data_IF_142130227394
#
_entry.id   IF_142130227394
#
_cell.length_a   1.000
_cell.length_b   1.000
_cell.length_c   1.000
_cell.angle_alpha   90.00
_cell.angle_beta   90.00
_cell.angle_gamma   90.00
#
_symmetry.space_group_name_H-M   'P 1'
#
loop_
_entity.id
_entity.type
_entity.pdbx_description
1 polymer ?
#
# COMPACT_ATOMS: atom_id res chain seq x y z
N UNK A 1 -14.57 -1.21 29.06
CA UNK A 1 -14.70 -0.28 27.79
C UNK A 1 -13.41 -0.06 27.10
N UNK A 2 -13.08 -0.62 25.34
CA UNK A 2 -11.94 -0.14 24.78
C UNK A 2 -12.79 1.39 24.27
N UNK A 3 -11.57 1.53 24.42
CA UNK A 3 -11.93 3.35 23.36
C UNK A 3 -11.98 2.86 22.22
N UNK A 4 -12.91 3.38 21.83
CA UNK A 4 -12.95 3.16 19.77
C UNK A 4 -12.33 4.22 19.02
N UNK A 5 -11.81 5.22 19.62
CA UNK A 5 -11.15 6.70 18.75
C UNK A 5 -10.08 6.04 18.15
N UNK A 6 -10.14 6.26 16.78
CA UNK A 6 -8.82 6.17 16.08
C UNK A 6 -8.62 7.68 15.54
N UNK A 7 -6.94 8.43 15.76
CA UNK A 7 -6.45 9.54 15.69
C UNK A 7 -5.49 8.90 14.84
N UNK A 8 -6.00 10.03 13.55
CA UNK A 8 -4.74 9.87 12.61
C UNK A 8 -4.46 11.43 11.99
N UNK A 9 -3.44 11.54 11.73
CA UNK A 9 -2.79 12.58 10.84
C UNK A 9 -3.56 13.43 10.34
N UNK A 10 -3.98 14.20 9.60
CA UNK A 10 -4.56 14.93 8.81
C UNK A 10 -3.80 15.90 7.80
N UNK A 11 -3.38 15.44 6.76
CA UNK A 11 -2.40 16.56 5.99
C UNK A 11 -3.17 18.11 5.82
N UNK A 12 -5.09 18.12 5.63
CA UNK A 12 -5.33 19.40 5.28
C UNK A 12 -5.01 20.42 7.00
N UNK A 13 -5.45 19.66 7.74
CA UNK A 13 -5.12 20.64 9.12
C UNK A 13 -3.94 20.65 9.61
N UNK A 14 -3.28 19.45 9.07
CA UNK A 14 -1.83 19.33 9.20
C UNK A 14 -1.64 18.98 10.84
N UNK A 15 -2.66 18.47 11.65
CA UNK A 15 -2.74 17.78 13.05
C UNK A 15 -3.74 16.78 13.09
N UNK A 16 -3.36 16.09 14.71
CA UNK A 16 -3.83 14.51 14.78
C UNK A 16 -5.86 14.86 14.80
N UNK A 17 -6.34 14.81 14.13
CA UNK A 17 -7.71 14.50 14.02
C UNK A 17 -8.27 13.33 14.37
N UNK A 18 -9.31 13.26 15.32
CA UNK A 18 -10.29 11.72 15.48
C UNK A 18 -10.88 11.14 14.21
N UNK A 19 -10.49 10.02 13.67
CA UNK A 19 -11.73 9.68 12.49
C UNK A 19 -13.19 9.80 13.09
N UNK A 20 -13.90 10.45 12.11
CA UNK A 20 -15.27 10.51 12.53
C UNK A 20 -15.99 9.71 11.54
N UNK A 21 -16.81 9.18 11.90
CA UNK A 21 -17.84 8.44 10.91
C UNK A 21 -19.35 9.26 10.91
N UNK A 22 -19.24 10.04 9.83
CA UNK A 22 -20.05 10.81 9.76
C UNK A 22 -21.63 10.01 9.13
N UNK A 23 -21.88 9.06 9.50
CA UNK A 23 -23.02 8.31 9.42
C UNK A 23 -23.53 7.20 10.75
N UNK A 24 -22.22 7.80 11.93
CA UNK A 24 -22.64 7.06 13.06
C UNK A 24 -22.67 5.65 13.16
N UNK A 25 -22.02 4.86 11.65
CA UNK A 25 -21.84 3.44 11.66
C UNK A 25 -20.96 2.67 10.78
N UNK A 26 -20.63 3.48 9.08
CA UNK A 26 -19.78 3.36 8.54
C UNK A 26 -19.12 4.12 8.32
N UNK A 27 -17.71 3.50 8.61
CA UNK A 27 -16.41 4.92 8.38
C UNK A 27 -16.29 4.57 6.18
N UNK A 28 -16.41 5.69 5.19
CA UNK A 28 -16.22 5.14 4.29
C UNK A 28 -14.96 5.62 3.70
N UNK A 29 -13.88 4.95 3.51
CA UNK A 29 -12.58 5.20 2.96
C UNK A 29 -12.85 4.95 1.16
N UNK A 30 -11.93 5.77 0.80
CA UNK A 30 -11.41 5.82 -0.76
C UNK A 30 -9.97 5.85 -0.83
N UNK A 31 -9.38 5.04 -1.37
CA UNK A 31 -7.37 5.20 -1.69
C UNK A 31 -7.29 4.58 -3.05
N UNK A 32 -6.81 5.92 -3.41
CA UNK A 32 -6.20 6.12 -4.95
C UNK A 32 -5.39 4.55 -4.89
N UNK A 33 -5.74 3.96 -6.11
CA UNK A 33 -5.41 2.97 -6.57
C UNK A 33 -4.12 2.80 -7.42
N UNK A 34 -3.50 1.48 -8.04
CA UNK A 34 -2.82 1.44 -8.86
C UNK A 34 -3.07 1.93 -10.21
N UNK A 35 -1.92 2.65 -11.25
CA UNK A 35 -2.06 2.52 -12.51
C UNK A 35 -2.16 1.20 -13.38
N UNK A 36 -2.70 0.23 -13.70
CA UNK A 36 -2.52 -0.67 -14.58
C UNK A 36 -1.55 -0.99 -15.59
N UNK A 37 -0.17 -0.48 -15.57
CA UNK A 37 0.50 -0.87 -17.23
C UNK A 37 1.72 -1.30 -16.22
N UNK A 38 1.66 -1.79 -15.69
CA UNK A 38 3.22 -2.58 -14.66
C UNK A 38 2.79 -2.82 -13.41
N UNK A 39 3.41 -3.96 -13.36
CA UNK A 39 3.75 -4.63 -11.58
C UNK A 39 3.98 -3.13 -10.26
N UNK A 40 3.30 -3.71 -9.47
CA UNK A 40 3.67 -2.39 -7.98
C UNK A 40 5.22 -2.79 -7.39
N UNK A 41 5.45 -1.54 -7.48
CA UNK A 41 6.62 -1.81 -6.53
C UNK A 41 6.77 -2.06 -5.29
N UNK A 42 7.06 -2.10 -4.81
CA UNK A 42 7.01 -2.26 -2.69
C UNK A 42 6.68 -0.65 -2.49
N UNK A 43 6.98 -0.19 -2.96
CA UNK A 43 6.68 1.77 -2.23
C UNK A 43 5.48 1.84 -2.49
N UNK A 44 4.92 1.26 -3.48
CA UNK A 44 3.21 1.27 -3.83
C UNK A 44 2.68 0.48 -2.75
N UNK A 45 3.28 -0.57 -2.86
CA UNK A 45 2.51 -1.40 -1.79
C UNK A 45 2.01 -1.19 -0.55
N UNK A 46 3.58 -0.19 0.36
CA UNK A 46 3.20 0.47 1.57
C UNK A 46 2.38 1.05 1.82
N UNK A 47 1.97 2.02 0.66
CA UNK A 47 0.44 2.79 0.71
C UNK A 47 -0.60 1.74 0.83
N UNK A 48 -1.04 0.73 0.07
CA UNK A 48 -1.90 0.24 0.31
C UNK A 48 -2.29 -0.16 1.34
N UNK A 49 -1.19 -0.90 2.09
CA UNK A 49 -0.83 -1.40 3.24
C UNK A 49 -1.24 -0.27 4.38
N UNK A 50 -0.95 0.70 4.64
CA UNK A 50 -1.59 1.87 5.16
C UNK A 50 -3.38 1.64 5.31
N UNK A 51 -4.07 1.73 4.05
CA UNK A 51 -5.43 1.23 3.69
C UNK A 51 -5.75 -0.11 4.57
N UNK A 52 -4.99 -0.92 4.57
CA UNK A 52 -5.39 -2.23 5.28
C UNK A 52 -5.24 -2.13 6.71
N UNK A 53 -4.29 -1.49 7.68
CA UNK A 53 -3.86 -1.51 8.49
C UNK A 53 -5.41 -0.82 9.23
N UNK A 54 -5.38 0.65 8.70
CA UNK A 54 -6.80 1.52 9.45
C UNK A 54 -8.21 1.29 9.38
N UNK A 55 -8.38 -0.09 8.36
CA UNK A 55 -9.53 -0.72 7.82
C UNK A 55 -9.51 -1.85 8.93
N UNK A 56 -8.57 -2.60 9.17
CA UNK A 56 -8.26 -3.70 10.49
C UNK A 56 -8.82 -3.27 11.70
N UNK A 57 -8.01 -1.94 11.97
CA UNK A 57 -7.97 -1.22 13.06
C UNK A 57 -9.48 -0.65 13.67
N UNK A 58 -10.05 -0.18 12.21
CA UNK A 58 -11.66 0.02 12.38
C UNK A 58 -12.78 -1.11 13.04
N UNK A 59 -12.69 -2.03 12.04
CA UNK A 59 -13.14 -3.81 11.94
C UNK A 59 -12.76 -3.99 13.65
N UNK A 60 -11.95 -4.19 13.64
CA UNK A 60 -11.66 -4.81 15.36
C UNK A 60 -12.38 -3.87 16.37
N UNK A 61 -12.51 -2.50 16.31
CA UNK A 61 -12.91 -1.58 17.06
C UNK A 61 -14.30 -1.75 17.17
N UNK A 62 -15.04 -2.24 16.07
CA UNK A 62 -16.77 -2.69 15.82
C UNK A 62 -16.92 -1.70 14.55
N UNK A 63 -16.32 -0.65 14.28
CA UNK A 63 -16.86 -0.08 12.90
C UNK A 63 -17.47 -1.41 11.70
N UNK A 64 -18.52 -0.84 11.52
CA UNK A 64 -18.39 -0.83 10.08
C UNK A 64 -17.86 -0.11 8.51
N UNK A 65 -16.70 -0.73 7.61
CA UNK A 65 -16.05 -0.41 6.75
C UNK A 65 -16.50 -0.28 5.34
N UNK A 66 -16.94 0.70 4.51
CA UNK A 66 -17.06 0.68 3.13
C UNK A 66 -15.46 1.13 2.79
N UNK A 67 -14.59 0.32 1.73
CA UNK A 67 -13.86 1.07 1.18
C UNK A 67 -13.70 0.52 -0.36
N UNK A 68 -13.27 1.61 -1.18
CA UNK A 68 -13.24 1.42 -2.33
C UNK A 68 -11.89 1.96 -2.89
N UNK A 69 -11.48 1.13 -3.82
CA UNK A 69 -10.26 1.18 -4.27
C UNK A 69 -10.15 1.49 -5.76
N UNK A 70 -9.89 2.41 -6.38
CA UNK A 70 -9.95 2.37 -8.02
C UNK A 70 -8.55 1.45 -8.33
N UNK A 71 -9.06 1.23 -9.76
CA UNK A 71 -8.14 0.84 -10.84
C UNK A 71 -7.71 1.85 -11.99
N UNK A 72 -7.05 2.36 -12.11
CA UNK A 72 -6.42 3.32 -13.37
C UNK A 72 -6.27 2.35 -14.51
N UNK A 73 -7.23 2.22 -15.32
CA UNK A 73 -7.17 1.36 -16.76
C UNK A 73 -6.95 2.32 -17.51
N UNK A 74 -6.87 3.40 -17.85
CA UNK A 74 -7.25 3.94 -18.92
C UNK A 74 -5.78 4.63 -19.41
N UNK A 75 -5.84 5.82 -20.37
CA UNK A 75 -4.48 6.42 -20.93
C UNK A 75 -4.50 7.38 -19.74
N UNK A 76 -2.66 7.31 -19.20
CA UNK A 76 -1.69 7.88 -18.15
C UNK A 76 -0.75 8.38 -19.22
N UNK A 77 -0.74 9.97 -19.26
CA UNK A 77 0.40 10.33 -19.81
C UNK A 77 2.11 10.39 -19.09
N UNK A 78 3.04 10.32 -19.72
CA UNK A 78 4.20 9.84 -19.20
C UNK A 78 4.69 11.43 -18.35
N UNK A 79 5.81 11.54 -17.91
CA UNK A 79 6.24 12.84 -16.93
C UNK A 79 6.23 14.01 -17.66
N UNK A 80 6.64 13.65 -18.94
CA UNK A 80 7.57 14.57 -20.21
C UNK A 80 6.47 14.64 -21.03
N UNK A 81 5.35 14.33 -21.42
CA UNK A 81 3.91 14.23 -22.13
C UNK A 81 4.36 13.92 -23.76
N UNK A 82 4.98 13.13 -23.73
CA UNK A 82 5.45 12.52 -24.78
C UNK A 82 4.94 11.23 -25.50
N UNK A 83 4.52 10.41 -24.34
CA UNK A 83 4.19 9.17 -24.64
C UNK A 83 2.73 8.75 -23.44
N UNK A 84 2.01 8.41 -24.37
CA UNK A 84 1.13 7.43 -22.78
C UNK A 84 1.15 6.06 -22.37
N UNK A 85 1.47 5.79 -20.91
CA UNK A 85 2.02 4.89 -20.57
C UNK A 85 1.76 3.64 -20.55
N UNK A 86 0.51 3.50 -20.62
CA UNK A 86 -0.78 2.22 -21.01
C UNK A 86 -0.62 1.78 -22.56
N UNK A 87 -0.10 2.89 -23.41
CA UNK A 87 -0.05 2.63 -25.31
C UNK A 87 1.41 1.82 -25.41
N UNK A 88 2.49 2.90 -24.36
CA UNK A 88 4.03 1.97 -24.61
C UNK A 88 3.63 0.92 -23.86
N UNK A 89 3.51 0.27 -22.87
CA UNK A 89 3.61 -0.76 -22.58
C UNK A 89 2.73 -1.80 -23.28
N UNK A 90 1.39 -1.57 -23.85
CA UNK A 90 0.91 -1.98 -24.54
C UNK A 90 1.56 -2.18 -26.33
N UNK A 91 2.38 -1.44 -26.67
CA UNK A 91 3.25 -1.46 -27.71
C UNK A 91 4.32 -2.62 -27.40
N UNK A 92 5.12 -2.14 -26.45
CA UNK A 92 6.18 -2.99 -25.94
C UNK A 92 6.19 -4.41 -25.86
N UNK A 93 4.98 -4.84 -25.48
CA UNK A 93 4.36 -6.23 -25.18
C UNK A 93 3.32 -6.96 -26.40
N UNK A 94 3.05 -5.95 -27.50
CA UNK A 94 2.23 -6.54 -28.67
C UNK A 94 1.46 -6.74 -28.50
N UNK A 95 0.35 -6.47 -27.07
CA UNK A 95 -0.67 -6.89 -26.85
C UNK A 95 -2.15 -5.46 -26.53
N UNK A 96 -3.10 -5.87 -26.86
CA UNK A 96 -4.41 -4.77 -26.58
C UNK A 96 -4.01 -4.13 -25.15
N UNK A 97 -4.22 -2.91 -25.26
CA UNK A 97 -3.82 -2.02 -24.19
C UNK A 97 -4.83 -2.70 -22.29
N UNK A 98 -6.16 -3.05 -22.97
CA UNK A 98 -7.17 -3.31 -22.20
C UNK A 98 -6.35 -4.74 -21.49
N UNK A 99 -5.69 -5.89 -22.08
CA UNK A 99 -5.13 -6.68 -21.95
C UNK A 99 -4.33 -6.25 -21.20
N UNK A 100 -3.10 -5.64 -21.51
CA UNK A 100 -1.98 -5.63 -20.30
C UNK A 100 -3.06 -4.97 -18.77
N UNK A 101 -3.76 -3.75 -18.91
CA UNK A 101 -4.49 -3.43 -17.89
C UNK A 101 -4.88 -4.58 -17.10
N UNK A 102 -5.69 -5.75 -17.43
CA UNK A 102 -5.70 -6.76 -16.85
C UNK A 102 -4.96 -7.87 -16.05
N UNK A 103 -3.95 -7.71 -17.11
CA UNK A 103 -2.87 -8.54 -16.52
C UNK A 103 -2.00 -7.96 -15.08
N UNK A 104 -1.65 -6.62 -15.51
CA UNK A 104 -0.70 -5.89 -13.98
C UNK A 104 -2.16 -5.84 -12.75
N UNK A 105 -3.27 -5.76 -13.30
CA UNK A 105 -5.02 -5.80 -12.33
C UNK A 105 -4.62 -7.49 -11.62
N UNK A 106 -4.24 -8.25 -12.47
CA UNK A 106 -4.24 -9.65 -11.60
C UNK A 106 -2.92 -9.71 -10.75
N UNK A 107 -1.84 -9.29 -11.18
CA UNK A 107 -0.33 -9.09 -11.08
C UNK A 107 -0.59 -8.45 -9.18
N UNK A 108 -1.34 -7.42 -9.64
CA UNK A 108 -1.57 -6.25 -8.34
C UNK A 108 -2.45 -7.17 -7.09
N UNK A 109 -3.90 -7.34 -7.44
CA UNK A 109 -4.54 -8.80 -6.60
C UNK A 109 -3.48 -9.35 -6.01
N UNK A 110 -2.61 -10.37 -6.72
CA UNK A 110 -1.71 -11.56 -5.89
C UNK A 110 -1.02 -10.89 -5.22
N UNK A 111 -0.32 -9.68 -5.48
CA UNK A 111 0.70 -8.88 -4.45
C UNK A 111 0.12 -8.52 -3.20
N UNK A 112 -1.05 -7.97 -3.25
CA UNK A 112 -1.73 -7.48 -1.85
C UNK A 112 -1.89 -9.08 -1.11
N UNK A 113 -2.60 -9.80 -2.01
CA UNK A 113 -2.78 -11.36 -1.33
C UNK A 113 -1.72 -11.58 -0.64
N UNK A 114 -0.24 -11.71 -1.09
CA UNK A 114 0.76 -12.10 -0.64
C UNK A 114 1.15 -11.37 0.68
N UNK A 115 0.83 -10.22 0.95
CA UNK A 115 1.25 -9.10 1.90
C UNK A 115 0.17 -9.09 2.90
N UNK A 116 -1.20 -10.37 2.72
CA UNK A 116 -2.10 -10.27 3.44
C UNK A 116 -2.75 -9.12 3.84
N UNK A 117 -2.58 -8.21 2.57
CA UNK A 117 -3.68 -7.17 2.47
C UNK A 117 -5.00 -7.28 1.93
N UNK A 118 -6.18 -7.35 3.10
CA UNK A 118 -7.31 -7.48 2.50
C UNK A 118 -8.22 -6.84 1.32
N UNK A 119 -8.61 -7.37 1.00
CA UNK A 119 -8.95 -6.50 -0.51
C UNK A 119 -10.32 -5.46 -0.11
N UNK A 120 -10.47 -4.17 -0.82
CA UNK A 120 -11.46 -3.11 -0.89
C UNK A 120 -12.69 -4.54 -1.30
N UNK A 121 -13.59 -3.42 -0.98
CA UNK A 121 -15.34 -4.09 -1.40
C UNK A 121 -15.60 -3.97 -2.40
N UNK A 122 -14.82 -2.67 -2.91
CA UNK A 122 -15.06 -2.75 -4.73
C UNK A 122 -13.92 -2.50 -5.23
N UNK A 123 -13.17 -2.49 -6.78
CA UNK A 123 -12.36 -1.60 -7.37
C UNK A 123 -12.90 -1.21 -8.82
N UNK A 124 -13.72 0.22 -8.82
CA UNK A 124 -14.53 0.75 -10.07
C UNK A 124 -13.01 0.74 -11.03
N UNK A 125 -12.91 0.42 -12.11
CA UNK A 125 -12.21 0.30 -13.21
C UNK A 125 -12.47 2.12 -13.55
N UNK A 126 -11.76 2.91 -14.14
CA UNK A 126 -12.20 4.19 -14.71
C UNK A 126 -12.31 3.60 -15.85
N UNK A 127 -11.86 3.02 -16.46
CA UNK A 127 -12.95 2.60 -17.95
C UNK A 127 -14.05 2.52 -18.29
N UNK A 128 -14.66 2.04 -16.92
CA UNK A 128 -15.86 1.39 -16.42
C UNK A 128 -16.64 2.99 -16.21
N UNK A 129 -16.03 4.03 -15.84
CA UNK A 129 -16.69 4.70 -15.06
C UNK A 129 -16.40 6.12 -15.87
N UNK A 130 -16.60 5.78 -17.19
CA UNK A 130 -16.39 7.17 -18.25
C UNK A 130 -17.61 7.79 -18.38
N UNK A 131 -18.47 7.01 -18.26
CA UNK A 131 -19.86 8.07 -18.45
C UNK A 131 -19.96 9.01 -16.49
N UNK A 132 -19.71 8.59 -15.91
CA UNK A 132 -19.45 9.38 -13.94
C UNK A 132 -18.99 10.35 -14.63
N UNK A 133 -17.69 10.43 -15.01
CA UNK A 133 -16.67 11.49 -15.05
C UNK A 133 -17.19 12.43 -16.16
N UNK A 134 -18.16 11.95 -17.38
CA UNK A 134 -18.17 13.10 -17.81
C UNK A 134 -19.96 13.52 -17.33
N UNK A 135 -20.63 13.22 -16.70
CA UNK A 135 -21.35 13.61 -15.68
C UNK A 135 -21.21 14.69 -14.96
N UNK A 136 -19.84 13.99 -14.18
CA UNK A 136 -19.38 15.44 -13.57
C UNK A 136 -18.61 15.83 -14.00
N UNK A 137 -17.91 16.61 -15.20
CA UNK A 137 -17.09 17.22 -15.92
C UNK A 137 -18.42 18.42 -16.33
N UNK A 138 -19.92 17.76 -16.95
CA UNK A 138 -21.16 18.40 -17.24
C UNK A 138 -21.17 19.58 -16.18
N UNK A 139 -21.52 18.65 -15.14
CA UNK A 139 -21.68 19.98 -13.74
C UNK A 139 -20.98 20.73 -13.74
N UNK A 140 -20.02 20.60 -13.65
CA UNK A 140 -18.44 21.62 -13.39
C UNK A 140 -17.94 22.65 -14.63
N UNK A 141 -18.65 22.30 -15.67
CA UNK A 141 -19.55 23.79 -16.79
C UNK A 141 -20.61 24.07 -16.57
N UNK A 142 -21.47 23.25 -15.81
CA UNK A 142 -22.58 24.38 -15.57
C UNK A 142 -22.43 25.34 -14.43
N UNK A 143 -21.64 24.72 -13.51
CA UNK A 143 -21.36 25.58 -12.03
C UNK A 143 -20.25 26.26 -12.66
N UNK A 144 -19.66 26.86 -13.76
CA UNK A 144 -18.89 27.64 -13.86
C UNK A 144 -17.17 27.75 -13.52
N UNK A 145 -16.79 26.18 -13.01
CA UNK A 145 -15.61 25.69 -12.96
C UNK A 145 -15.08 24.82 -13.58
N UNK A 146 -15.35 24.62 -14.75
CA UNK A 146 -14.22 23.94 -15.86
C UNK A 146 -15.51 24.78 -17.27
N UNK A 147 -14.31 24.63 -18.32
CA UNK A 147 -14.55 25.31 -19.42
C UNK A 147 -14.26 24.29 -20.74
N UNK A 148 -14.71 24.38 -21.79
CA UNK A 148 -14.24 24.10 -23.13
C UNK A 148 -12.93 24.81 -23.58
N UNK A 149 -11.42 24.48 -23.65
CA UNK A 149 -10.87 25.09 -24.24
C UNK A 149 -10.44 25.48 -26.06
N UNK A 150 -9.71 25.73 -26.64
CA UNK A 150 -9.32 26.15 -28.51
C UNK A 150 -9.05 25.17 -28.97
N UNK A 151 -8.84 23.79 -28.21
CA UNK A 151 -8.27 22.67 -28.21
C UNK A 151 -9.09 21.95 -28.00
N UNK A 152 -10.24 21.61 -27.69
CA UNK A 152 -11.30 20.51 -27.50
C UNK A 152 -11.12 20.11 -26.22
N UNK A 153 -10.43 20.45 -25.86
CA UNK A 153 -10.21 19.62 -24.07
C UNK A 153 -10.62 20.47 -23.10
N UNK A 154 -11.32 19.48 -22.06
CA UNK A 154 -12.02 20.24 -20.91
C UNK A 154 -11.27 20.46 -19.92
N UNK A 155 -10.95 21.95 -19.23
CA UNK A 155 -9.98 22.19 -18.46
C UNK A 155 -11.27 22.66 -16.75
N UNK A 156 -10.34 21.89 -15.86
CA UNK A 156 -10.96 23.12 -14.42
C UNK A 156 -10.11 24.26 -14.15
N UNK A 157 -10.89 25.17 -14.01
CA UNK A 157 -10.64 26.73 -13.86
C UNK A 157 -9.75 26.54 -12.22
N UNK A 158 -8.85 26.69 -12.23
CA UNK A 158 -8.16 26.56 -10.76
C UNK A 158 -8.31 28.27 -10.18
N UNK A 159 -8.70 28.96 -11.00
CA UNK A 159 -8.73 30.62 -10.20
C UNK A 159 -10.19 30.66 -9.62
N UNK A 160 -10.98 29.61 -10.36
CA UNK A 160 -12.85 29.69 -9.49
C UNK A 160 -12.61 29.10 -8.11
N UNK A 161 -12.06 28.04 -8.04
CA UNK A 161 -12.32 27.53 -6.58
C UNK A 161 -11.37 28.05 -5.40
N UNK A 162 -12.08 28.82 -4.57
CA UNK A 162 -11.31 29.69 -3.81
C UNK A 162 -11.00 28.10 -2.55
N UNK A 163 -9.56 28.87 -1.76
CA UNK A 163 -9.25 27.56 -1.14
C UNK A 163 -8.29 26.42 -1.78
N UNK A 164 -7.60 26.54 -2.87
CA UNK A 164 -7.05 25.82 -3.73
C UNK A 164 -5.51 25.60 -2.74
N UNK A 165 -4.95 25.02 -2.84
CA UNK A 165 -3.40 24.20 -1.80
C UNK A 165 -4.15 24.05 -0.74
N UNK A 166 -4.88 23.95 -0.07
CA UNK A 166 -5.52 23.49 1.72
C UNK A 166 -5.10 22.35 2.06
N UNK A 167 -4.04 21.45 1.07
CA UNK A 167 -3.60 19.80 1.60
C UNK A 167 -2.53 19.92 1.37
N UNK A 168 -2.11 20.44 0.17
CA UNK A 168 -0.11 20.77 -0.36
C UNK A 168 -0.01 21.77 0.23
N UNK A 169 -0.37 23.00 0.34
CA UNK A 169 0.15 23.97 0.94
C UNK A 169 0.94 24.60 -0.10
N UNK A 170 0.47 24.48 -1.33
CA UNK A 170 1.08 25.48 -2.58
C UNK A 170 0.06 26.46 -3.03
N UNK A 171 0.10 27.07 -2.94
CA UNK A 171 -0.66 28.76 -3.70
C UNK A 171 -0.73 28.52 -4.64
N UNK A 172 -1.77 28.81 -5.52
CA UNK A 172 -1.86 29.29 -6.75
C UNK A 172 -0.92 30.42 -7.38
N UNK A 173 -0.82 31.72 -6.67
CA UNK A 173 -0.40 32.31 -7.06
C UNK A 173 1.13 32.25 -6.73
N UNK A 174 1.75 31.30 -6.21
CA UNK A 174 3.44 30.98 -6.04
C UNK A 174 3.08 29.70 -7.15
N UNK A 175 2.67 28.83 -7.95
CA UNK A 175 2.75 27.97 -8.77
C UNK A 175 3.45 28.67 -10.28
N UNK A 176 4.78 28.41 -10.22
CA UNK A 176 5.16 28.80 -11.76
C UNK A 176 5.09 28.11 -12.93
N UNK A 177 4.30 28.27 -14.08
CA UNK A 177 4.77 28.07 -15.44
C UNK A 177 6.04 27.18 -15.25
N UNK A 178 6.05 26.14 -15.55
CA UNK A 178 7.14 24.74 -16.75
C UNK A 178 7.27 23.99 -14.87
N UNK A 179 7.02 24.28 -13.90
CA UNK A 179 7.61 23.38 -12.92
C UNK A 179 7.27 22.32 -12.43
N UNK A 180 6.26 22.25 -13.42
CA UNK A 180 5.72 20.85 -14.06
C UNK A 180 4.85 20.87 -15.40
N UNK A 181 5.41 19.99 -15.77
CA UNK A 181 4.37 19.32 -17.16
C UNK A 181 2.93 19.66 -17.52
N UNK A 182 2.03 19.48 -16.39
CA UNK A 182 0.77 19.96 -16.43
C UNK A 182 0.69 21.47 -16.10
N UNK A 183 1.56 22.36 -16.11
CA UNK A 183 1.44 23.72 -16.01
C UNK A 183 2.26 24.69 -17.75
N UNK A 184 1.91 23.54 -18.84
CA UNK A 184 2.44 24.29 -19.89
C UNK A 184 1.55 25.37 -20.10
N UNK A 185 1.93 26.66 -20.40
CA UNK A 185 1.25 27.89 -21.36
C UNK A 185 0.75 27.07 -22.54
N UNK A 186 0.09 26.60 -23.08
CA UNK A 186 -0.25 26.29 -24.50
C UNK A 186 -1.84 26.57 -25.20
N UNK A 187 -1.75 27.75 -25.02
CA UNK A 187 -2.69 28.73 -25.80
C UNK A 187 -4.48 28.56 -25.37
N UNK A 188 -4.66 26.99 -25.09
CA UNK A 188 -5.97 26.78 -24.71
C UNK A 188 -6.39 26.94 -23.44
N UNK A 189 -5.11 27.25 -22.26
CA UNK A 189 -5.77 27.39 -20.85
C UNK A 189 -5.58 28.44 -21.03
N UNK A 190 -6.89 29.12 -19.93
CA UNK A 190 -6.99 30.24 -19.52
C UNK A 190 -5.93 30.66 -18.34
N UNK A 191 -5.05 29.68 -17.91
CA UNK A 191 -4.22 30.12 -16.62
C UNK A 191 -3.66 28.57 -16.75
N UNK A 192 -1.99 29.17 -16.22
CA UNK A 192 -1.06 28.04 -16.55
C UNK A 192 -1.60 27.10 -15.50
N UNK A 193 -2.27 27.54 -14.29
CA UNK A 193 -2.59 25.97 -14.08
C UNK A 193 -3.74 25.53 -13.48
N UNK A 194 -4.64 25.42 -14.51
CA UNK A 194 -5.31 24.86 -15.28
C UNK A 194 -5.27 23.14 -15.47
N UNK A 195 -5.95 22.46 -15.49
CA UNK A 195 -6.03 21.19 -15.62
C UNK A 195 -6.94 20.23 -16.24
N UNK A 196 -6.24 19.41 -17.08
CA UNK A 196 -7.14 19.12 -18.02
C UNK A 196 -8.54 17.80 -17.22
N UNK A 197 -9.00 18.06 -17.29
CA UNK A 197 -10.79 17.31 -16.94
C UNK A 197 -10.68 16.42 -18.06
N UNK A 198 -10.87 16.42 -19.49
CA UNK A 198 -11.30 15.70 -20.48
C UNK A 198 -10.12 16.18 -22.01
N UNK A 199 -8.71 15.27 -22.37
CA UNK A 199 -8.58 15.25 -23.30
C UNK A 199 -8.95 15.14 -24.45
N UNK A 200 -8.89 16.07 -25.47
CA UNK A 200 -9.25 15.35 -27.01
C UNK A 200 -8.12 14.21 -27.77
N UNK A 201 -9.34 13.55 -28.61
CA UNK A 201 -8.26 12.27 -28.91
C UNK A 201 -7.30 12.45 -29.64
N UNK A 202 -6.96 13.95 -30.63
CA UNK A 202 -6.00 14.18 -31.19
C UNK A 202 -5.96 13.06 -32.10
N UNK A 203 -4.57 12.35 -32.55
CA UNK A 203 -3.89 11.45 -33.25
C UNK A 203 -4.06 9.72 -32.76
N UNK A 204 -4.79 10.13 -31.29
CA UNK A 204 -5.07 8.53 -30.67
C UNK A 204 -5.97 7.59 -30.95
N UNK A 205 -6.14 6.78 -31.39
CA UNK A 205 -6.76 5.65 -32.00
C UNK A 205 -7.67 4.66 -31.07
N UNK A 206 -7.08 4.69 -29.72
CA UNK A 206 -7.09 3.80 -28.53
C UNK A 206 -7.44 4.50 -27.26
N UNK A 207 -8.09 3.58 -26.72
CA UNK A 207 -8.26 4.05 -25.13
C UNK A 207 -9.33 5.65 -25.38
N UNK A 208 -10.07 5.72 -25.95
CA UNK A 208 -10.83 7.00 -26.53
C UNK A 208 -12.41 6.66 -26.61
N UNK A 209 -13.34 7.42 -26.13
CA UNK A 209 -14.30 7.83 -26.07
C UNK A 209 -15.16 8.93 -27.13
N UNK A 210 -16.41 8.61 -26.75
CA UNK A 210 -17.06 9.77 -27.25
C UNK A 210 -17.72 10.45 -26.10
N UNK A 211 -18.15 11.99 -26.59
CA UNK A 211 -18.00 12.74 -25.49
C UNK A 211 -19.13 13.63 -25.73
N UNK A 212 -19.74 14.48 -25.09
CA UNK A 212 -20.03 16.26 -25.65
C UNK A 212 -19.46 17.26 -26.19
N UNK A 213 -17.89 16.99 -26.06
CA UNK A 213 -17.03 18.27 -26.37
C UNK A 213 -15.97 17.20 -27.07
N UNK A 214 -16.32 16.34 -28.04
CA UNK A 214 -15.69 15.55 -28.66
C UNK A 214 -15.26 13.76 -28.61
N UNK A 215 -14.52 13.47 -29.58
CA UNK A 215 -13.52 12.36 -29.15
C UNK A 215 -12.41 12.64 -28.32
N UNK A 216 -12.15 11.58 -27.14
CA UNK A 216 -11.11 11.75 -26.28
C UNK A 216 -11.20 11.00 -25.24
N UNK A 217 -10.39 11.38 -23.98
CA UNK A 217 -10.40 10.67 -22.74
C UNK A 217 -9.71 11.59 -21.38
N UNK A 218 -10.50 10.61 -20.45
CA UNK A 218 -10.08 11.67 -18.94
C UNK A 218 -8.93 12.26 -18.90
N UNK A 219 -8.80 13.15 -18.13
CA UNK A 219 -8.21 13.67 -16.93
C UNK A 219 -7.87 12.52 -16.03
N UNK A 220 -6.39 12.57 -15.38
CA UNK A 220 -6.23 11.52 -14.36
C UNK A 220 -6.75 12.00 -12.69
N UNK A 221 -6.90 12.77 -12.43
CA UNK A 221 -7.67 13.52 -11.33
C UNK A 221 -9.00 13.56 -11.24
N UNK A 222 -10.15 13.66 -12.30
CA UNK A 222 -11.38 13.36 -12.56
C UNK A 222 -11.79 12.03 -12.39
N UNK A 223 -10.79 11.30 -12.85
CA UNK A 223 -11.34 9.46 -12.44
C UNK A 223 -11.24 9.70 -10.74
N UNK A 224 -10.97 9.70 -10.05
CA UNK A 224 -11.03 9.06 -8.37
C UNK A 224 -12.09 10.40 -7.60
N UNK A 225 -12.12 11.72 -8.64
CA UNK A 225 -13.19 12.30 -7.86
C UNK A 225 -14.86 11.79 -8.22
N UNK A 226 -14.91 11.71 -9.16
CA UNK A 226 -16.31 10.83 -10.35
C UNK A 226 -16.66 9.48 -9.53
N UNK A 227 -15.43 8.78 -9.37
CA UNK A 227 -15.62 7.33 -8.31
C UNK A 227 -15.70 7.55 -7.22
N UNK A 228 -14.90 8.27 -6.13
CA UNK A 228 -15.29 8.50 -5.03
C UNK A 228 -16.81 8.74 -4.36
N UNK A 229 -16.82 10.15 -5.27
CA UNK A 229 -18.38 10.54 -5.01
C UNK A 229 -19.24 9.37 -5.15
N UNK A 230 -19.40 9.27 -6.04
CA UNK A 230 -20.63 8.13 -6.67
C UNK A 230 -20.39 6.82 -6.01
N UNK A 231 -19.83 6.22 -5.58
CA UNK A 231 -19.34 4.51 -4.77
C UNK A 231 -19.33 5.13 -2.95
N UNK A 232 -19.47 6.12 -2.78
CA UNK A 232 -19.29 7.07 -1.12
C UNK A 232 -20.35 7.64 -0.70
N UNK A 233 -21.33 8.57 -1.75
CA UNK A 233 -22.65 8.52 -2.00
C UNK A 233 -22.42 10.57 -1.33
N UNK A 234 -21.39 11.07 -2.18
CA UNK A 234 -20.61 12.54 -2.27
C UNK A 234 -20.36 12.82 -0.68
N UNK A 235 -19.62 11.16 0.15
CA UNK A 235 -18.81 12.13 1.04
C UNK A 235 -17.91 10.94 1.44
N UNK A 236 -16.65 10.77 1.62
CA UNK A 236 -15.79 10.33 2.21
C UNK A 236 -15.26 11.02 3.62
N UNK A 237 -15.24 9.60 4.49
CA UNK A 237 -15.08 10.15 5.48
C UNK A 237 -13.27 10.28 5.84
N UNK A 238 -12.74 9.14 5.15
CA UNK A 238 -11.14 8.83 4.92
C UNK A 238 -10.73 9.07 3.90
N UNK A 239 -9.73 9.94 2.82
CA UNK A 239 -8.81 9.98 1.68
C UNK A 239 -7.68 8.96 1.62
N UNK A 240 -7.19 8.11 0.93
CA UNK A 240 -5.43 7.73 1.23
C UNK A 240 -5.26 8.17 0.20
N UNK A 241 -3.66 7.98 0.26
CA UNK A 241 -3.02 7.84 -0.97
C UNK A 241 -1.18 8.13 -0.32
N UNK A 242 -0.76 7.98 -1.50
CA UNK A 242 1.07 8.45 -0.90
C UNK A 242 1.06 10.24 -1.11
N UNK A 243 2.41 10.12 -0.35
CA UNK A 243 2.53 11.77 -0.18
C UNK A 243 2.96 12.47 -1.59
N UNK A 244 3.24 11.67 -2.50
CA UNK A 244 3.03 11.66 -4.25
C UNK A 244 1.76 12.53 -4.56
N UNK A 245 0.29 11.73 -4.40
CA UNK A 245 -0.22 12.55 -4.32
C UNK A 245 -1.02 13.59 -3.91
N UNK A 246 -0.15 14.30 -2.89
CA UNK A 246 -0.68 15.31 -2.00
C UNK A 246 -1.04 16.25 -3.13
N UNK A 247 0.16 16.43 -4.25
CA UNK A 247 -0.09 17.55 -5.18
C UNK A 247 0.38 16.81 -6.16
N UNK A 248 0.01 17.24 -7.51
CA UNK A 248 -1.53 17.61 -7.64
C UNK A 248 -2.86 17.07 -7.56
N UNK A 249 -2.76 15.95 -7.32
CA UNK A 249 -3.74 15.30 -7.40
C UNK A 249 -4.96 15.18 -6.48
N UNK A 250 -4.29 15.12 -5.30
CA UNK A 250 -5.41 15.13 -4.21
C UNK A 250 -5.66 16.41 -4.09
N UNK A 251 -5.37 17.64 -4.48
CA UNK A 251 -5.67 18.88 -4.33
C UNK A 251 -6.71 19.08 -5.57
N UNK A 252 -6.47 18.70 -6.37
CA UNK A 252 -7.18 19.18 -8.28
C UNK A 252 -8.14 17.86 -7.64
N UNK A 253 -8.97 16.76 -7.14
CA UNK A 253 -9.66 15.80 -6.57
C UNK A 253 -10.77 16.48 -5.74
N UNK A 254 -9.80 17.65 -4.53
CA UNK A 254 -10.84 17.93 -3.77
C UNK A 254 -11.30 19.34 -4.36
N UNK A 255 -10.60 20.11 -5.38
CA UNK A 255 -11.58 21.07 -5.83
C UNK A 255 -12.07 20.56 -6.66
N UNK A 256 -12.18 19.47 -7.44
CA UNK A 256 -13.53 19.27 -8.30
C UNK A 256 -14.77 19.09 -7.73
N UNK A 257 -14.07 17.73 -6.38
CA UNK A 257 -15.42 16.99 -5.80
C UNK A 257 -16.00 18.27 -4.93
N UNK A 258 -15.37 19.29 -4.32
CA UNK A 258 -16.13 20.38 -3.31
C UNK A 258 -16.83 21.74 -4.32
N UNK A 259 -15.86 21.53 -5.33
CA UNK A 259 -16.98 22.36 -6.73
C UNK A 259 -18.25 22.02 -7.29
N UNK A 260 -17.91 20.64 -7.17
CA UNK A 260 -19.40 19.64 -7.82
C UNK A 260 -20.18 20.10 -6.52
N UNK A 261 -20.39 19.02 -5.57
CA UNK A 261 -20.99 19.39 -4.15
C UNK A 261 -21.28 20.68 -3.23
N UNK A 262 -20.28 21.43 -3.54
CA UNK A 262 -20.89 22.74 -3.13
C UNK A 262 -20.18 22.39 -1.25
N UNK A 263 -19.59 21.76 -0.97
CA UNK A 263 -19.04 21.62 0.42
C UNK A 263 -17.60 20.84 0.62
N UNK A 264 -17.50 20.49 1.64
CA UNK A 264 -16.13 19.56 1.91
C UNK A 264 -16.58 18.19 1.58
N UNK A 265 -16.05 17.52 0.56
CA UNK A 265 -16.32 16.24 -0.08
C UNK A 265 -15.98 15.03 0.81
N UNK A 266 -14.48 15.83 1.45
CA UNK A 266 -13.52 14.78 2.09
C UNK A 266 -13.10 15.06 3.68
N UNK A 267 -13.76 14.38 4.88
CA UNK A 267 -13.28 14.46 6.09
C UNK A 267 -11.83 14.43 6.50
N UNK A 268 -10.88 14.16 6.02
CA UNK A 268 -9.87 13.45 6.62
C UNK A 268 -8.99 12.76 5.52
N UNK A 269 -8.09 13.62 5.10
CA UNK A 269 -6.44 13.28 4.32
C UNK A 269 -5.53 12.69 5.17
N UNK A 270 -5.17 11.40 4.65
CA UNK A 270 -4.10 10.64 4.94
C UNK A 270 -3.17 9.73 3.76
N UNK A 271 -1.90 10.52 4.22
CA UNK A 271 -0.92 10.10 3.19
C UNK A 271 0.22 9.42 3.94
N UNK A 272 0.27 8.19 2.95
CA UNK A 272 2.19 7.70 3.40
C UNK A 272 2.99 8.24 3.15
N UNK A 273 4.32 7.98 3.56
CA UNK A 273 5.40 8.66 3.62
C UNK A 273 6.35 8.08 2.00
N UNK A 274 7.30 9.00 1.87
CA UNK A 274 8.14 8.02 0.46
C UNK A 274 9.00 6.76 1.16
N UNK A 275 9.33 5.63 0.45
CA UNK A 275 9.67 4.77 0.84
C UNK A 275 11.41 5.40 -0.69
N UNK A 276 12.26 4.61 0.30
CA UNK A 276 14.15 4.40 -0.60
C UNK A 276 14.22 3.01 -0.35
N UNK A 277 14.74 2.33 -1.32
CA UNK A 277 15.73 1.24 -1.40
C UNK A 277 17.28 1.28 -1.35
N UNK A 278 17.91 1.05 -0.33
CA UNK A 278 19.09 1.20 0.07
C UNK A 278 19.39 2.84 0.00
N UNK A 279 18.88 3.51 0.39
CA UNK A 279 19.65 4.96 0.10
C UNK A 279 18.92 5.76 -0.89
N UNK A 280 18.11 5.20 -2.15
CA UNK A 280 17.92 5.78 -3.16
C UNK A 280 16.18 5.68 -3.10
N UNK A 281 15.26 6.72 -4.32
CA UNK A 281 14.24 6.97 -4.21
C UNK A 281 14.45 5.46 -5.56
N UNK A 282 13.21 4.87 -5.66
CA UNK A 282 13.42 3.66 -6.93
C UNK A 282 12.86 4.32 -7.70
N UNK A 283 12.89 4.34 -8.95
CA UNK A 283 12.99 4.44 -10.43
C UNK A 283 13.54 3.42 -11.46
N UNK A 284 12.60 3.79 -12.20
CA UNK A 284 13.20 2.70 -13.64
C UNK A 284 14.33 2.89 -13.84
N UNK A 285 14.85 3.83 -14.19
CA UNK A 285 15.88 5.04 -14.46
C UNK A 285 17.53 4.43 -13.69
N UNK A 286 17.00 4.26 -12.67
CA UNK A 286 18.13 3.90 -11.83
C UNK A 286 18.30 2.54 -11.38
N UNK A 287 17.26 1.55 -11.78
CA UNK A 287 17.00 0.36 -11.78
C UNK A 287 17.47 -0.78 -10.49
N UNK A 288 16.82 0.34 -9.84
CA UNK A 288 16.42 0.29 -8.46
C UNK A 288 14.82 -0.72 -7.97
N UNK A 289 14.02 -0.46 -8.95
CA UNK A 289 12.94 -1.36 -8.56
C UNK A 289 12.83 -2.23 -7.84
N UNK A 290 11.68 -2.56 -6.87
CA UNK A 290 12.07 -4.22 -5.70
C UNK A 290 10.84 -4.62 -6.05
N UNK A 291 10.30 -5.35 -6.12
CA UNK A 291 8.72 -5.65 -6.86
C UNK A 291 8.98 -6.84 -5.70
N UNK A 292 7.27 -7.63 -5.59
CA UNK A 292 7.44 -8.92 -4.27
C UNK A 292 7.80 -10.50 -5.20
N UNK A 293 7.86 -10.16 -6.16
CA UNK A 293 9.01 -11.36 -7.06
C UNK A 293 10.27 -11.63 -6.67
N UNK A 294 10.79 -10.09 -6.62
CA UNK A 294 12.34 -10.20 -6.10
C UNK A 294 12.73 -10.69 -4.94
N UNK A 295 11.27 -10.18 -3.89
CA UNK A 295 11.41 -10.89 -2.19
C UNK A 295 10.99 -12.36 -2.48
N UNK A 296 10.35 -12.94 -3.28
CA UNK A 296 10.40 -14.58 -3.46
C UNK A 296 11.24 -15.03 -3.95
N UNK A 297 12.12 -14.57 -4.83
CA UNK A 297 13.60 -15.55 -5.94
C UNK A 297 14.50 -15.03 -4.59
N UNK A 298 14.57 -14.07 -3.78
CA UNK A 298 15.51 -14.33 -2.48
C UNK A 298 15.05 -15.12 -1.63
N UNK A 299 13.97 -16.17 -1.36
CA UNK A 299 13.23 -16.95 -0.32
C UNK A 299 13.05 -16.50 1.04
N UNK A 300 12.59 -14.78 0.58
CA UNK A 300 11.67 -14.04 1.62
C UNK A 300 10.74 -14.05 1.57
N UNK A 301 10.07 -14.49 2.63
CA UNK A 301 8.86 -14.03 2.90
C UNK A 301 7.99 -12.95 2.81
N UNK A 302 7.04 -12.62 1.93
CA UNK A 302 6.32 -11.54 0.78
C UNK A 302 5.75 -10.70 2.62
N UNK A 303 5.61 -11.07 4.04
CA UNK A 303 4.99 -10.69 5.10
C UNK A 303 6.36 -10.22 5.41
N UNK A 304 7.50 -10.72 5.34
CA UNK A 304 8.71 -9.69 6.10
C UNK A 304 8.52 -8.07 5.59
N UNK A 305 8.49 -7.99 4.07
CA UNK A 305 8.04 -6.29 3.81
C UNK A 305 6.90 -6.20 4.27
N UNK A 306 6.10 -6.42 4.83
CA UNK A 306 4.83 -5.88 5.73
C UNK A 306 5.63 -5.94 7.42
N UNK A 307 6.36 -6.95 7.96
CA UNK A 307 6.69 -6.71 9.02
C UNK A 307 7.74 -5.23 8.80
N UNK A 308 8.05 -5.15 7.88
CA UNK A 308 9.62 -3.83 7.60
C UNK A 308 8.47 -2.24 7.67
N UNK A 309 7.39 -2.66 6.81
CA UNK A 309 6.31 -1.44 7.23
C UNK A 309 5.90 -1.20 8.07
N UNK A 310 5.77 -2.25 9.15
CA UNK A 310 5.40 -1.98 10.86
C UNK A 310 5.96 -1.60 11.70
N UNK A 311 7.46 -1.34 11.06
CA UNK A 311 8.34 -0.97 12.07
C UNK A 311 8.65 0.06 11.61
N UNK A 312 8.06 1.19 11.02
CA UNK A 312 8.54 2.36 10.82
C UNK A 312 6.74 2.95 10.82
N UNK A 313 6.90 4.21 11.27
CA UNK A 313 5.63 5.30 11.28
C UNK A 313 5.30 5.46 9.49
N UNK A 314 4.51 5.12 9.56
CA UNK A 314 3.34 5.02 7.91
C UNK A 314 3.80 6.60 7.24
N UNK A 315 3.72 7.56 8.31
CA UNK A 315 4.33 9.10 7.92
C UNK A 315 5.77 9.68 7.72
N UNK A 316 6.68 8.93 8.09
CA UNK A 316 7.83 9.15 8.33
C UNK A 316 8.48 8.31 7.05
N UNK A 317 9.49 8.91 6.09
CA UNK A 317 10.67 8.33 5.13
C UNK A 317 11.30 7.05 5.85
N UNK A 318 10.89 6.05 5.15
CA UNK A 318 11.25 4.36 5.29
C UNK A 318 12.51 4.56 4.33
N UNK A 319 13.68 4.14 4.62
CA UNK A 319 14.66 2.77 4.19
C UNK A 319 15.03 2.01 4.17
N UNK A 320 14.35 0.83 3.23
CA UNK A 320 14.37 -0.44 2.96
C UNK A 320 15.65 -0.93 2.55
N UNK A 321 15.81 -1.91 3.06
CA UNK A 321 16.91 -2.82 2.81
C UNK A 321 16.97 -4.42 2.18
N UNK A 322 17.90 -4.81 1.89
CA UNK A 322 18.03 -6.46 2.01
C UNK A 322 17.57 -6.83 3.16
N UNK A 323 18.92 -6.51 3.72
CA UNK A 323 19.28 -7.07 5.50
C UNK A 323 18.44 -6.81 6.36
N UNK A 324 17.33 -5.67 6.07
CA UNK A 324 16.49 -5.09 6.81
C UNK A 324 15.26 -6.38 6.88
N UNK A 325 15.03 -6.78 5.49
CA UNK A 325 14.43 -7.88 5.45
C UNK A 325 14.40 -8.98 5.60
N UNK A 326 15.79 -9.98 5.60
CA UNK A 326 16.56 -10.53 5.95
C UNK A 326 16.07 -10.89 7.66
N UNK A 327 16.13 -9.66 8.44
CA UNK A 327 16.33 -9.34 9.82
C UNK A 327 14.33 -9.64 10.06
N UNK A 328 13.73 -9.22 9.36
CA UNK A 328 11.96 -9.10 9.15
C UNK A 328 11.96 -10.55 9.04
N UNK A 329 12.21 -11.52 7.89
CA UNK A 329 12.14 -12.30 7.67
C UNK A 329 12.47 -13.55 8.65
N UNK A 330 13.43 -13.38 9.49
CA UNK A 330 13.66 -14.12 10.45
C UNK A 330 13.55 -14.24 11.87
N UNK A 331 12.94 -12.87 11.78
CA UNK A 331 11.67 -12.55 12.95
C UNK A 331 10.67 -13.26 12.78
N UNK A 332 9.85 -12.70 11.74
CA UNK A 332 8.67 -13.44 11.66
C UNK A 332 8.73 -14.83 11.50
N UNK A 333 9.40 -15.59 11.23
CA UNK A 333 9.49 -17.24 11.08
C UNK A 333 9.83 -17.25 12.92
N UNK A 334 11.24 -16.74 13.77
CA UNK A 334 11.03 -17.04 15.29
C UNK A 334 9.35 -16.97 15.98
N UNK A 335 8.65 -15.72 15.43
CA UNK A 335 7.44 -15.56 15.76
C UNK A 335 6.08 -16.78 15.90
N UNK A 336 6.29 -17.00 14.31
CA UNK A 336 5.41 -18.16 13.76
C UNK A 336 6.19 -19.78 14.69
N UNK A 337 7.18 -19.92 15.00
CA UNK A 337 7.82 -21.19 15.78
C UNK A 337 7.64 -20.75 17.43
N UNK A 338 7.26 -19.96 18.15
CA UNK A 338 7.17 -19.41 19.10
C UNK A 338 5.13 -19.79 19.13
N UNK A 339 4.71 -19.33 18.02
CA UNK A 339 3.03 -19.56 18.45
C UNK A 339 2.93 -20.88 18.26
N UNK A 340 3.49 -21.37 17.99
CA UNK A 340 3.33 -23.01 17.44
C UNK A 340 3.24 -24.06 19.05
N UNK A 341 4.69 -23.27 19.50
CA UNK A 341 4.68 -23.56 20.83
C UNK A 341 4.56 -23.45 21.80
N UNK A 342 3.61 -22.39 21.89
CA UNK A 342 2.74 -21.79 22.75
C UNK A 342 1.63 -22.34 23.21
N UNK A 343 1.26 -23.45 21.97
CA UNK A 343 -0.54 -23.63 22.00
C UNK A 343 -0.80 -25.13 22.91
N UNK A 344 0.93 -25.65 23.50
CA UNK A 344 0.60 -26.57 23.88
C UNK A 344 0.41 -26.45 26.05
N UNK A 345 0.73 -24.81 26.04
CA UNK A 345 0.27 -24.60 27.42
C UNK A 345 -1.40 -24.49 28.03
N UNK A 346 -1.90 -25.17 28.62
CA UNK A 346 -3.68 -24.93 28.86
C UNK A 346 -4.14 -23.88 29.40
N UNK A 347 -3.21 -22.96 30.37
CA UNK A 347 -3.84 -21.94 31.24
C UNK A 347 -3.41 -20.59 30.85
N UNK A 348 -4.69 -20.02 30.25
CA UNK A 348 -4.72 -18.07 30.19
C UNK A 348 -5.11 -17.39 31.14
N UNK A 349 -4.51 -16.68 31.70
CA UNK A 349 -5.11 -15.06 32.04
C UNK A 349 -5.69 -14.46 31.23
N UNK A 350 -7.24 -14.22 31.29
CA UNK A 350 -7.83 -13.27 30.55
C UNK A 350 -7.51 -11.88 30.35
N UNK A 351 -7.39 -11.84 32.03
CA UNK A 351 -7.50 -10.20 32.89
C UNK A 351 -6.07 -10.04 32.06
N UNK A 352 -4.83 -10.11 32.08
CA UNK A 352 -3.77 -9.90 31.58
C UNK A 352 -3.53 -9.73 30.15
N UNK A 353 -4.56 -10.76 29.00
CA UNK A 353 -4.86 -10.70 27.81
C UNK A 353 -5.31 -9.17 27.52
N UNK A 354 -6.58 -9.03 28.37
CA UNK A 354 -6.77 -7.60 27.87
C UNK A 354 -6.44 -6.57 28.55
N UNK A 355 -6.02 -6.57 29.33
CA UNK A 355 -4.76 -5.51 29.68
C UNK A 355 -3.73 -5.46 28.47
N UNK A 356 -3.17 -6.45 27.85
CA UNK A 356 -1.89 -6.31 27.08
C UNK A 356 -2.43 -5.52 25.48
N UNK A 357 -3.59 -6.49 25.42
CA UNK A 357 -4.26 -5.77 23.83
C UNK A 357 -4.47 -4.63 23.96
N UNK A 358 -5.53 -3.64 25.11
CA UNK A 358 -5.69 -2.48 25.52
C UNK A 358 -4.54 -1.79 25.19
N UNK A 359 -3.10 -1.98 26.13
CA UNK A 359 -1.67 -1.11 25.98
C UNK A 359 -1.51 -1.47 24.61
N UNK A 360 -1.50 -2.00 23.37
CA UNK A 360 -1.42 -2.15 22.10
C UNK A 360 -2.54 -1.47 21.19
N UNK A 361 -3.78 -1.58 21.68
CA UNK A 361 -4.26 -0.88 20.87
C UNK A 361 -4.42 0.37 20.91
N UNK A 362 -4.02 0.83 22.48
CA UNK A 362 -3.88 2.35 22.95
C UNK A 362 -2.95 3.18 21.74
N UNK A 363 -1.61 2.59 21.11
CA UNK A 363 -0.77 2.81 20.34
C UNK A 363 -1.08 3.09 18.92
N UNK A 364 -1.90 1.72 18.27
CA UNK A 364 -2.90 1.22 17.17
C UNK A 364 -3.44 2.87 16.68
N UNK A 365 -4.18 2.97 17.81
CA UNK A 365 -5.39 4.14 17.60
C UNK A 365 -4.85 5.84 17.41
N UNK A 366 -3.30 5.83 18.11
CA UNK A 366 -2.69 6.80 18.15
C UNK A 366 -1.62 7.03 16.99
N UNK A 367 -2.28 7.49 16.04
CA UNK A 367 -1.22 7.51 14.53
C UNK A 367 -0.64 6.40 14.00
N UNK A 368 -1.41 5.14 13.96
CA UNK A 368 -0.69 3.87 13.58
C UNK A 368 0.37 3.79 14.77
N UNK A 369 0.79 3.90 15.76
CA UNK A 369 1.79 4.14 16.53
C UNK A 369 2.60 2.24 16.12
N UNK A 370 2.25 1.77 15.16
CA UNK A 370 2.96 0.31 14.76
C UNK A 370 4.33 -0.34 15.06
N UNK A 371 5.11 0.97 15.14
CA UNK A 371 6.57 0.75 15.93
C UNK A 371 6.73 0.75 17.75
N UNK A 372 5.25 1.13 18.04
CA UNK A 372 5.62 0.75 19.71
C UNK A 372 4.60 -0.09 19.97
N UNK A 373 3.59 -0.57 19.12
CA UNK A 373 2.95 -1.98 18.84
C UNK A 373 3.79 -3.30 19.30
N UNK A 374 4.55 -3.09 18.16
CA UNK A 374 5.81 -3.92 17.62
C UNK A 374 6.94 -4.47 19.08
N UNK A 375 7.38 -2.87 19.63
CA UNK A 375 8.10 -3.02 20.95
C UNK A 375 7.58 -3.80 21.90
N UNK A 376 6.17 -3.67 22.15
CA UNK A 376 5.33 -4.19 23.29
C UNK A 376 5.38 -5.81 22.64
N UNK A 377 4.95 -6.23 21.88
CA UNK A 377 4.79 -7.38 21.04
C UNK A 377 6.38 -8.40 21.40
N UNK A 378 7.47 -7.72 21.42
CA UNK A 378 8.79 -7.97 21.37
C UNK A 378 9.32 -8.33 23.34
N UNK A 379 8.82 -7.07 23.72
CA UNK A 379 8.52 -7.28 25.35
C UNK A 379 7.86 -8.53 26.34
N UNK A 380 6.78 -8.65 25.39
CA UNK A 380 5.71 -9.52 25.98
C UNK A 380 6.78 -11.24 25.41
N UNK A 381 7.24 -11.94 24.46
CA UNK A 381 8.04 -12.76 23.86
C UNK A 381 8.55 -13.04 24.94
N UNK A 382 9.43 -12.01 25.12
CA UNK A 382 10.83 -12.47 26.55
C UNK A 382 10.47 -12.30 27.77
N UNK A 383 9.34 -11.92 28.15
CA UNK A 383 9.08 -12.35 29.22
C UNK A 383 8.18 -13.53 30.26
N UNK A 384 8.91 -13.61 31.04
CA UNK A 384 8.77 -14.94 31.80
C UNK A 384 7.55 -15.47 32.84
N UNK A 385 7.09 -14.14 33.44
CA UNK A 385 5.80 -13.83 33.99
C UNK A 385 4.79 -13.86 33.75
N UNK A 386 4.54 -14.05 32.34
CA UNK A 386 3.54 -14.45 31.40
C UNK A 386 3.49 -15.52 31.01
N UNK A 387 2.45 -16.63 31.06
CA UNK A 387 2.49 -17.38 30.61
C UNK A 387 2.10 -18.07 29.70
N UNK A 388 2.38 -18.87 28.82
CA UNK A 388 2.84 -18.98 27.06
C UNK A 388 1.43 -19.35 26.44
N UNK A 389 0.17 -19.82 27.27
CA UNK A 389 -0.83 -19.43 26.79
C UNK A 389 -1.47 -18.48 27.02
N UNK A 390 -0.90 -17.41 27.77
CA UNK A 390 -1.49 -15.86 27.62
C UNK A 390 -0.61 -15.17 26.55
N UNK A 391 0.33 -15.57 26.10
CA UNK A 391 0.97 -15.04 24.82
C UNK A 391 0.72 -15.23 23.74
N UNK A 392 0.11 -16.44 23.91
CA UNK A 392 -0.57 -17.07 22.52
C UNK A 392 -1.85 -15.96 22.08
N UNK A 393 -2.88 -15.96 22.60
CA UNK A 393 -3.71 -15.08 22.98
C UNK A 393 -3.81 -13.40 22.71
N UNK A 394 -2.60 -13.30 23.24
CA UNK A 394 -2.42 -11.47 23.19
C UNK A 394 -2.08 -11.76 21.90
N UNK A 395 -1.06 -12.42 21.34
CA UNK A 395 -0.62 -12.38 20.21
C UNK A 395 -1.59 -12.66 18.71
N UNK A 396 -2.52 -13.77 19.38
CA UNK A 396 -3.49 -13.88 18.32
C UNK A 396 -4.60 -12.71 17.93
N UNK A 397 -4.97 -11.88 19.29
CA UNK A 397 -5.50 -10.71 18.76
C UNK A 397 -5.43 -9.82 18.65
N UNK A 398 -3.89 -9.66 18.54
CA UNK A 398 -3.03 -8.20 17.91
C UNK A 398 -2.92 -8.69 16.19
N UNK A 399 -2.86 -9.72 15.82
CA UNK A 399 -2.46 -10.27 14.71
C UNK A 399 -3.69 -9.79 13.63
N UNK A 400 -4.40 -9.87 13.85
CA UNK A 400 -5.79 -9.91 13.64
C UNK A 400 -6.00 -8.56 12.81
N UNK A 401 -4.88 -7.76 13.89
CA UNK A 401 -4.87 -6.02 13.16
C UNK A 401 -3.35 -6.21 11.83
N UNK A 402 -2.58 -6.89 13.05
CA UNK A 402 -0.70 -6.40 11.93
C UNK A 402 -1.00 -7.36 11.09
N UNK A 403 -1.79 -8.53 10.91
CA UNK A 403 -1.73 -8.90 9.49
C UNK A 403 -0.59 -10.15 9.08
N UNK A 404 0.14 -10.51 9.81
CA UNK A 404 1.63 -11.15 9.84
C UNK A 404 1.23 -12.15 9.83
N UNK A 405 -0.04 -12.78 9.67
CA UNK A 405 0.00 -14.64 9.63
C UNK A 405 0.59 -15.37 10.58
N UNK A 406 0.57 -14.97 12.24
CA UNK A 406 1.67 -15.88 12.89
C UNK A 406 1.07 -17.01 13.30
N UNK A 407 0.22 -17.62 13.04
CA UNK A 407 -0.69 -18.76 12.84
C UNK A 407 -1.03 -19.49 11.99
N UNK A 408 -0.35 -19.03 10.79
CA UNK A 408 -0.56 -19.73 9.81
C UNK A 408 0.43 -21.35 9.94
N UNK A 409 0.08 -22.47 9.65
CA UNK A 409 0.93 -23.12 9.89
C UNK A 409 1.77 -22.85 8.08
N UNK A 410 3.22 -22.39 8.28
CA UNK A 410 3.80 -22.80 7.53
C UNK A 410 4.14 -24.09 7.24
N UNK A 411 3.97 -24.37 6.00
CA UNK A 411 4.39 -25.85 5.15
C UNK A 411 6.61 -25.76 5.72
N UNK A 412 6.58 -26.50 7.02
CA UNK A 412 7.84 -26.12 7.04
C UNK A 412 8.85 -26.71 6.09
N UNK A 413 9.48 -26.49 5.29
CA UNK A 413 10.74 -26.92 4.27
C UNK A 413 10.98 -28.11 4.82
N UNK A 414 10.30 -29.56 4.71
CA UNK A 414 10.75 -30.78 5.82
C UNK A 414 12.00 -31.24 4.94
N UNK A 415 13.33 -31.10 5.74
CA UNK A 415 14.28 -31.76 4.77
C UNK A 415 14.32 -32.37 4.30
N UNK A 416 14.76 -33.57 2.73
CA UNK A 416 13.97 -34.40 1.98
C UNK A 416 14.78 -35.51 2.73
N UNK A 417 14.83 -36.64 2.18
CA UNK A 417 15.67 -38.10 3.10
C UNK A 417 16.66 -38.43 2.73
N UNK A 418 17.49 -37.26 1.83
CA UNK A 418 18.70 -37.11 0.83
C UNK A 418 19.28 -35.91 1.78
N UNK A 419 18.46 -35.08 2.53
CA UNK A 419 19.68 -33.92 3.32
C UNK A 419 19.66 -34.53 4.72
N UNK A 420 18.57 -35.07 5.28
CA UNK A 420 19.11 -35.68 6.44
C UNK A 420 19.73 -36.80 6.35
N UNK A 421 20.40 -37.21 5.52
CA UNK A 421 21.24 -38.53 5.64
C UNK A 421 21.96 -37.87 5.28
N UNK A 422 22.62 -36.78 4.38
CA UNK A 422 23.44 -36.01 4.12
C UNK A 422 23.73 -35.27 5.91
N UNK A 423 22.87 -34.85 6.56
CA UNK A 423 23.20 -34.24 8.35
C UNK A 423 23.69 -35.34 8.63
N UNK A 424 23.11 -36.94 8.70
CA UNK A 424 23.44 -37.73 9.79
C UNK A 424 24.98 -38.06 9.75
N UNK A 425 25.29 -38.61 7.62
CA UNK A 425 26.55 -38.75 7.58
C UNK A 425 27.68 -36.98 8.14
N UNK A 426 27.55 -36.17 8.27
CA UNK A 426 28.27 -34.74 8.65
C UNK A 426 28.11 -35.18 9.96
N UNK A 427 27.33 -35.25 10.69
CA UNK A 427 27.30 -34.83 12.13
C UNK A 427 28.70 -36.78 13.04
N UNK A 428 27.85 -38.08 11.66
CA UNK A 428 28.89 -38.85 12.36
C UNK A 428 30.11 -38.76 11.87
N UNK A 429 30.91 -37.73 10.73
CA UNK A 429 32.50 -37.77 10.60
C UNK A 429 32.58 -36.66 11.50
N UNK A 430 32.05 -35.81 11.81
CA UNK A 430 32.57 -35.24 13.15
C UNK A 430 32.64 -35.70 14.36
N UNK A 431 31.72 -36.90 14.58
CA UNK A 431 32.37 -37.63 15.69
C UNK A 431 33.24 -38.28 15.87
N UNK A 432 33.62 -39.04 13.94
CA UNK A 432 35.03 -39.40 14.37
C UNK A 432 36.50 -38.44 14.22
N UNK A 433 36.54 -37.29 14.20
CA UNK A 433 37.21 -36.65 13.78
C UNK A 433 37.54 -36.09 12.47
N UNK A 434 37.00 -37.00 11.62
CA UNK A 434 36.88 -36.79 10.32
C UNK A 434 36.37 -35.27 9.79
N UNK A 435 37.31 -34.28 9.84
CA UNK A 435 36.95 -32.38 9.50
C UNK A 435 36.87 -32.48 8.34
N UNK A 436 37.51 -32.91 7.63
CA UNK A 436 37.40 -33.07 5.63
C UNK A 436 36.23 -33.15 5.10
N UNK A 437 36.00 -34.42 5.84
CA UNK A 437 34.66 -35.09 5.18
C UNK A 437 33.45 -34.38 5.78
N UNK A 438 33.71 -33.90 7.44
CA UNK A 438 32.45 -33.22 7.80
C UNK A 438 32.54 -31.53 7.33
N UNK A 439 33.64 -30.93 6.84
CA UNK A 439 33.75 -29.69 6.07
C UNK A 439 33.23 -29.55 4.44
N UNK A 440 33.19 -30.69 3.77
CA UNK A 440 32.55 -31.45 2.55
C UNK A 440 31.44 -30.95 2.63
N UNK A 441 30.69 -32.09 3.50
CA UNK A 441 29.23 -32.34 3.63
C UNK A 441 28.69 -31.04 4.01
N UNK A 442 29.02 -30.29 4.62
CA UNK A 442 28.82 -28.77 5.20
C UNK A 442 28.69 -28.01 3.76
N UNK A 443 29.96 -27.72 2.94
CA UNK A 443 29.56 -27.05 2.06
C UNK A 443 28.75 -27.56 1.04
N UNK A 444 28.27 -29.03 0.77
CA UNK A 444 27.15 -29.67 -0.12
C UNK A 444 25.56 -28.99 0.83
N UNK A 445 25.40 -29.40 2.02
CA UNK A 445 24.91 -29.10 2.57
C UNK A 445 23.79 -27.37 2.37
N UNK A 446 25.28 -26.35 2.73
CA UNK A 446 25.39 -25.21 2.10
C UNK A 446 24.78 -24.95 0.98
N UNK A 447 24.80 -25.47 -0.35
CA UNK A 447 24.58 -25.64 -1.81
C UNK A 447 23.43 -25.80 -1.80
N UNK A 448 22.60 -26.53 -0.97
CA UNK A 448 21.10 -27.42 -0.68
C UNK A 448 20.58 -26.17 0.23
N UNK A 449 21.00 -25.20 0.71
CA UNK A 449 20.23 -23.96 1.67
C UNK A 449 20.19 -24.92 2.67
N UNK A 450 21.07 -25.83 3.17
CA UNK A 450 21.15 -25.71 4.53
C UNK A 450 22.23 -24.95 5.23
N UNK A 451 22.13 -24.40 6.21
CA UNK A 451 23.22 -24.28 7.56
C UNK A 451 23.04 -24.62 8.77
N UNK A 452 24.78 -25.44 8.87
CA UNK A 452 24.82 -26.33 9.87
C UNK A 452 25.72 -25.29 11.29
N UNK A 453 24.69 -25.29 12.24
CA UNK A 453 25.27 -25.15 13.37
C UNK A 453 25.88 -26.29 14.71
N UNK A 454 27.03 -25.62 15.04
CA UNK A 454 27.22 -27.01 16.28
C UNK A 454 27.51 -26.60 17.18
N UNK A 455 27.02 -27.04 18.41
CA UNK A 455 26.98 -27.12 19.88
C UNK A 455 27.81 -28.23 20.59
N UNK A 456 27.93 -28.06 22.19
CA UNK A 456 28.08 -28.71 23.16
C UNK A 456 26.80 -29.91 22.80
N UNK A 457 25.87 -29.61 22.83
CA UNK A 457 24.68 -30.88 22.94
C UNK A 457 24.56 -31.26 21.65
N UNK A 458 24.97 -30.77 20.21
CA UNK A 458 25.49 -31.37 19.08
C UNK A 458 24.99 -30.64 17.88
N UNK A 459 24.63 -31.39 16.65
CA UNK A 459 24.78 -30.45 15.60
C UNK A 459 23.02 -29.94 15.53
N UNK A 460 22.84 -28.53 15.09
CA UNK A 460 21.83 -28.53 14.72
C UNK A 460 21.94 -27.95 13.30
N UNK A 461 20.38 -27.19 12.98
CA UNK A 461 20.39 -26.98 11.28
C UNK A 461 19.50 -25.92 11.16
N UNK A 462 19.94 -24.85 10.19
CA UNK A 462 18.56 -24.45 9.55
C UNK A 462 18.82 -24.09 8.18
N UNK A 463 17.60 -23.87 7.71
CA UNK A 463 17.41 -23.21 6.37
C UNK A 463 18.41 -21.78 5.86
N UNK A 464 19.37 -21.76 4.70
CA UNK A 464 19.78 -20.75 4.76
C UNK A 464 18.75 -19.85 3.75
N UNK A 465 18.98 -18.55 4.05
CA UNK A 465 18.10 -17.72 3.15
C UNK A 465 18.77 -16.55 2.49
#
# INVERSE_FOLDING_TARGET
>A
MIDTKISLFDTKSRQLQPLVCSDGKTIRVYSCGPTVYRDAHVGNLRTFLLGDLITRLAKYLGFEVSFIQNITDVGHMSEDFVEDKMLAQAKAESKDPFEIARIYEDRFHKDLAKLNINPADKYPKASECIKLMQELITELIEKEYAYVGTDNCVYFSAQSFQGYGAISGNRLDSLKPGHRFEYTEDGAKKFHADWALWKAAGNRSEMIWDSPWGKGFPGWHIECSAMSLHYLNNFVDLHLGGIDLRFPHHEDERAQSNASIGSESVAMWVHGEHLLFEGRKMAKSSGNVVLVSDLEAKHIDPLALRLCFLENRYRSQMDLSWDSLKAAHLLLQRWRSKTLSWQQDSKVDQLLVGKWVTDVLADLQQDLDTPRALQKLRSLEKSEEVSDATKYQIFFKVDQILGLNLFKQVDQKVASSDQLQLLDKRAAARQQGDYEESDRLRKLLQEQGIAVKDSKEGQSWEWII
#
